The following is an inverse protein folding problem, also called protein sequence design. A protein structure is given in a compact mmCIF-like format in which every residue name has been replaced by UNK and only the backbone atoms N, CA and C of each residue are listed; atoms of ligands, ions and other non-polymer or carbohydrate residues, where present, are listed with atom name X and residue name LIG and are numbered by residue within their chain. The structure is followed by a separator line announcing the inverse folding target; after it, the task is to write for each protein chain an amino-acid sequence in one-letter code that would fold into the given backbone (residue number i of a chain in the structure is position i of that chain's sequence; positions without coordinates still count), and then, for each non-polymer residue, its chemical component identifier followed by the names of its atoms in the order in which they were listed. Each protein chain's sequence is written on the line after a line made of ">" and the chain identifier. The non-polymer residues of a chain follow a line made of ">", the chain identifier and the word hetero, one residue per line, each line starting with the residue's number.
data_IF_498029807010
#
_entry.id   IF_498029807010
#
_cell.length_a   1.000
_cell.length_b   1.000
_cell.length_c   1.000
_cell.angle_alpha   90.00
_cell.angle_beta   90.00
_cell.angle_gamma   90.00
#
_symmetry.space_group_name_H-M   'P 1'
#
loop_
_entity.id
_entity.type
_entity.pdbx_description
1 polymer ?
#
# COMPACT_ATOMS: atom_id res chain seq x y z
N UNK A 1 26.54 15.78 43.40
CA UNK A 1 26.60 15.36 42.10
C UNK A 1 25.56 13.99 41.96
N UNK A 2 25.83 13.29 43.71
CA UNK A 2 25.08 12.23 43.48
C UNK A 2 23.22 11.76 43.87
N UNK A 3 22.82 13.44 44.53
CA UNK A 3 22.04 13.14 44.27
C UNK A 3 20.38 13.64 43.46
N UNK A 4 21.44 14.17 42.02
CA UNK A 4 20.76 14.80 41.03
C UNK A 4 20.45 13.89 40.32
N UNK A 5 21.41 12.88 39.93
CA UNK A 5 21.23 11.53 39.23
C UNK A 5 20.41 10.53 40.13
N UNK A 6 20.41 10.72 41.12
CA UNK A 6 18.92 9.74 41.80
C UNK A 6 17.91 10.28 41.42
N UNK A 7 17.62 11.29 41.12
CA UNK A 7 15.95 11.91 40.68
C UNK A 7 16.56 12.00 39.67
N UNK A 8 16.74 12.41 38.44
CA UNK A 8 16.64 11.95 37.08
C UNK A 8 16.67 10.38 36.84
N UNK A 9 17.18 8.79 37.61
CA UNK A 9 17.13 7.74 37.24
C UNK A 9 15.64 7.69 37.90
N UNK A 10 14.86 8.41 39.04
CA UNK A 10 13.76 7.84 39.54
C UNK A 10 12.67 8.72 38.66
N UNK A 11 12.85 9.85 38.26
CA UNK A 11 11.89 10.09 37.07
C UNK A 11 12.16 9.67 35.52
N UNK A 12 13.13 8.90 35.02
CA UNK A 12 13.42 7.70 34.20
C UNK A 12 12.21 6.26 34.11
N UNK A 13 12.71 6.31 35.44
CA UNK A 13 11.96 4.81 35.92
C UNK A 13 10.38 4.84 36.34
N UNK A 14 10.04 6.21 36.51
CA UNK A 14 8.39 6.50 36.87
C UNK A 14 7.98 6.47 35.33
N UNK A 15 8.59 7.70 34.55
CA UNK A 15 7.79 7.39 33.01
C UNK A 15 8.04 5.95 32.32
N UNK A 16 9.28 5.31 32.25
CA UNK A 16 9.11 3.82 31.74
C UNK A 16 7.92 3.27 32.33
N UNK A 17 7.72 3.25 33.41
CA UNK A 17 6.28 2.51 33.98
C UNK A 17 5.13 3.13 33.46
N UNK A 18 5.03 4.29 33.43
CA UNK A 18 3.59 4.92 32.51
C UNK A 18 3.49 4.70 31.54
N UNK A 19 4.39 4.53 30.07
CA UNK A 19 4.44 4.26 29.16
C UNK A 19 4.48 2.79 29.17
N UNK A 20 5.08 1.96 30.08
CA UNK A 20 4.60 0.51 30.36
C UNK A 20 2.88 0.05 30.26
N UNK A 21 2.81 1.12 31.55
CA UNK A 21 1.20 0.81 32.28
C UNK A 21 0.08 1.29 30.89
N UNK A 22 0.38 2.44 30.74
CA UNK A 22 -0.09 2.86 29.13
C UNK A 22 -0.52 1.58 28.16
N UNK A 23 0.67 1.74 27.35
CA UNK A 23 0.58 0.48 26.58
C UNK A 23 -0.22 -0.75 26.87
N UNK A 24 -0.19 -1.16 28.47
CA UNK A 24 -0.39 -2.60 28.62
C UNK A 24 -2.25 -2.35 28.67
N UNK A 25 -2.56 -1.00 29.25
CA UNK A 25 -4.26 -0.15 29.40
C UNK A 25 -4.95 -0.89 28.55
N UNK A 26 -3.94 0.23 27.33
CA UNK A 26 -4.72 0.22 26.02
C UNK A 26 -4.99 -1.02 25.52
N UNK A 27 -4.41 -1.83 25.74
CA UNK A 27 -4.38 -3.22 25.01
C UNK A 27 -5.23 -4.11 25.91
N UNK A 28 -5.76 -4.16 26.79
CA UNK A 28 -7.09 -4.35 27.84
C UNK A 28 -8.29 -3.66 27.78
N UNK A 29 -8.41 -2.99 27.19
CA UNK A 29 -9.76 -2.18 26.70
C UNK A 29 -10.19 -2.68 25.52
N UNK A 30 -10.44 -3.66 26.17
CA UNK A 30 -11.88 -4.33 25.11
C UNK A 30 -12.80 -3.38 24.56
N UNK A 31 -13.34 -2.94 23.63
CA UNK A 31 -14.19 -2.46 23.44
C UNK A 31 -15.60 -2.67 23.78
N UNK A 32 -15.70 -2.12 24.55
CA UNK A 32 -17.50 -2.50 25.04
C UNK A 32 -18.51 -2.09 23.80
N UNK A 33 -18.81 -2.88 23.02
CA UNK A 33 -20.08 -2.38 22.19
C UNK A 33 -21.07 -2.29 22.84
N UNK A 34 -21.65 -1.09 22.05
CA UNK A 34 -22.93 -0.28 22.20
C UNK A 34 -22.81 1.25 21.44
N UNK A 35 -22.45 0.96 20.38
CA UNK A 35 -22.99 1.83 19.59
C UNK A 35 -22.92 1.34 17.86
N UNK A 36 -23.49 0.49 16.88
CA UNK A 36 -24.50 0.79 15.60
C UNK A 36 -24.19 -0.22 15.10
N UNK A 37 -25.67 -1.09 14.85
CA UNK A 37 -26.45 -1.62 14.42
C UNK A 37 -25.76 -1.40 12.63
N UNK A 38 -25.25 -2.05 11.70
CA UNK A 38 -25.85 -2.19 10.24
C UNK A 38 -24.90 -2.91 9.76
N UNK A 39 -24.90 -4.38 9.93
CA UNK A 39 -24.44 -5.21 8.89
C UNK A 39 -24.67 -6.41 8.98
N UNK A 40 -26.08 -6.65 8.11
CA UNK A 40 -26.41 -8.10 7.81
C UNK A 40 -25.43 -9.20 7.24
N UNK A 41 -25.33 -10.26 7.66
CA UNK A 41 -24.92 -11.50 7.55
C UNK A 41 -23.72 -12.11 6.57
N UNK A 42 -23.32 -12.60 6.98
CA UNK A 42 -22.22 -13.51 7.07
C UNK A 42 -22.77 -14.86 7.58
N UNK A 43 -23.83 -15.78 6.97
CA UNK A 43 -23.94 -16.99 8.05
C UNK A 43 -23.73 -18.22 6.77
N UNK A 44 -22.51 -18.92 6.70
CA UNK A 44 -22.32 -20.56 7.18
C UNK A 44 -22.94 -21.28 5.72
N UNK A 45 -21.55 -21.86 5.56
CA UNK A 45 -21.29 -23.30 4.40
C UNK A 45 -22.30 -23.96 5.45
N UNK A 46 -23.03 -25.18 4.64
CA UNK A 46 -22.30 -26.35 4.61
C UNK A 46 -22.56 -27.43 3.30
N UNK A 47 -21.42 -27.98 2.44
CA UNK A 47 -21.19 -28.57 2.23
C UNK A 47 -21.82 -29.85 1.52
N UNK A 48 -20.88 -30.93 0.60
CA UNK A 48 -21.69 -31.97 -0.15
C UNK A 48 -21.72 -32.10 -1.50
N UNK A 49 -20.70 -32.57 -2.11
CA UNK A 49 -20.88 -33.26 -3.50
C UNK A 49 -20.90 -32.70 -4.90
N UNK A 50 -20.23 -32.31 -5.50
CA UNK A 50 -18.90 -33.62 -5.98
C UNK A 50 -18.65 -33.65 -7.48
N UNK A 51 -17.69 -33.76 -7.79
CA UNK A 51 -17.09 -34.48 -9.55
C UNK A 51 -17.29 -33.74 -10.24
N UNK A 52 -15.89 -33.22 -10.68
CA UNK A 52 -15.49 -33.66 -12.07
C UNK A 52 -16.17 -33.74 -13.70
N UNK A 53 -15.99 -32.72 -14.37
CA UNK A 53 -15.24 -32.51 -15.67
C UNK A 53 -15.43 -31.79 -16.50
N UNK A 54 -13.94 -31.32 -17.47
CA UNK A 54 -13.98 -30.84 -18.64
C UNK A 54 -15.03 -30.38 -19.44
N UNK A 55 -14.57 -28.72 -19.73
CA UNK A 55 -14.70 -28.12 -20.75
C UNK A 55 -16.23 -28.42 -22.22
N UNK A 56 -17.13 -27.14 -21.85
CA UNK A 56 -17.29 -26.65 -23.39
C UNK A 56 -18.59 -25.13 -23.55
N UNK A 57 -17.95 -24.27 -24.08
CA UNK A 57 -18.84 -23.65 -24.98
C UNK A 57 -19.32 -24.37 -26.37
N UNK A 58 -20.53 -23.63 -27.08
CA UNK A 58 -21.32 -22.50 -26.76
C UNK A 58 -22.83 -23.02 -27.07
N UNK A 59 -23.63 -21.72 -26.83
CA UNK A 59 -24.35 -21.49 -27.57
C UNK A 59 -26.39 -21.86 -27.46
N UNK A 60 -27.22 -20.83 -27.47
CA UNK A 60 -28.60 -20.99 -28.09
C UNK A 60 -29.80 -21.30 -27.80
N UNK A 61 -30.74 -20.09 -26.82
CA UNK A 61 -32.06 -19.52 -27.23
C UNK A 61 -33.00 -20.72 -26.68
N UNK A 62 -33.78 -19.94 -25.63
CA UNK A 62 -35.17 -19.49 -25.53
C UNK A 62 -35.90 -18.67 -24.86
N UNK A 63 -36.46 -17.67 -25.07
CA UNK A 63 -36.70 -16.88 -23.97
C UNK A 63 -38.49 -17.15 -23.19
N UNK A 64 -39.09 -16.93 -22.27
CA UNK A 64 -40.06 -16.43 -21.62
C UNK A 64 -39.86 -15.88 -20.27
N UNK A 65 -41.34 -14.64 -19.80
CA UNK A 65 -40.67 -13.95 -19.10
C UNK A 65 -41.64 -13.96 -17.77
N UNK A 66 -40.73 -13.03 -17.08
CA UNK A 66 -41.40 -12.54 -15.88
C UNK A 66 -40.96 -12.62 -15.29
N UNK A 67 -39.88 -11.52 -14.33
CA UNK A 67 -40.17 -11.21 -12.89
C UNK A 67 -39.34 -9.41 -12.88
N UNK A 68 -39.80 -8.67 -12.49
CA UNK A 68 -38.90 -7.26 -12.60
C UNK A 68 -38.25 -7.33 -11.38
N UNK A 69 -37.19 -7.04 -11.48
CA UNK A 69 -36.06 -6.81 -10.52
C UNK A 69 -34.77 -5.51 -11.19
N UNK A 70 -34.63 -4.84 -10.78
CA UNK A 70 -33.90 -3.59 -11.83
C UNK A 70 -32.35 -4.37 -11.02
N UNK A 71 -31.79 -3.88 -12.57
CA UNK A 71 -30.33 -4.01 -12.78
C UNK A 71 -30.01 -3.38 -11.71
N UNK A 72 -29.10 -3.79 -10.61
CA UNK A 72 -28.52 -3.30 -9.68
C UNK A 72 -27.69 -2.38 -10.51
N UNK A 73 -27.42 -1.14 -9.80
CA UNK A 73 -26.79 0.45 -10.16
C UNK A 73 -25.31 0.12 -9.11
N UNK A 74 -24.93 -0.99 -9.80
CA UNK A 74 -23.40 -0.51 -9.53
C UNK A 74 -22.14 -0.64 -10.90
N UNK A 75 -22.87 -0.27 -11.96
CA UNK A 75 -21.98 0.88 -12.41
C UNK A 75 -22.90 2.24 -12.43
N UNK A 76 -22.96 2.95 -11.26
CA UNK A 76 -22.70 4.14 -10.94
C UNK A 76 -20.59 4.53 -10.90
N UNK A 77 -20.44 4.39 -12.05
CA UNK A 77 -20.60 5.76 -13.33
C UNK A 77 -21.41 6.48 -12.28
N UNK A 78 -21.12 7.08 -11.38
CA UNK A 78 -21.55 8.20 -11.07
C UNK A 78 -20.64 9.40 -12.30
N UNK A 79 -21.47 9.65 -13.02
CA UNK A 79 -21.27 10.61 -14.31
C UNK A 79 -20.29 11.98 -13.20
N UNK A 80 -19.40 11.61 -12.78
CA UNK A 80 -18.15 12.72 -11.94
C UNK A 80 -18.06 13.11 -13.49
N UNK A 81 -18.39 14.30 -13.13
CA UNK A 81 -17.86 15.46 -13.90
C UNK A 81 -17.11 14.86 -15.46
N UNK A 82 -18.02 14.94 -16.54
CA UNK A 82 -17.43 15.27 -17.99
C UNK A 82 -17.78 16.89 -18.02
N UNK A 83 -16.35 17.19 -17.68
CA UNK A 83 -15.67 18.82 -17.81
C UNK A 83 -14.65 18.27 -19.31
N UNK A 84 -14.57 19.02 -19.79
CA UNK A 84 -13.44 18.77 -21.06
C UNK A 84 -12.19 18.00 -20.61
N UNK A 85 -11.74 17.60 -19.83
CA UNK A 85 -10.89 17.06 -19.00
C UNK A 85 -11.20 15.46 -18.51
N UNK A 86 -11.68 14.79 -19.18
CA UNK A 86 -11.89 12.93 -19.56
C UNK A 86 -12.97 12.70 -18.42
N UNK A 87 -12.72 11.05 -18.65
CA UNK A 87 -13.49 10.05 -17.70
C UNK A 87 -12.50 10.09 -16.41
N UNK A 88 -12.73 10.08 -15.42
CA UNK A 88 -12.15 9.70 -13.82
C UNK A 88 -12.71 8.33 -12.98
N UNK A 89 -12.23 7.39 -13.05
CA UNK A 89 -12.85 6.24 -12.59
C UNK A 89 -12.03 5.80 -10.55
N UNK A 90 -13.18 6.43 -9.74
CA UNK A 90 -12.85 6.61 -8.31
C UNK A 90 -12.65 5.28 -7.90
N UNK A 91 -12.95 4.02 -8.26
CA UNK A 91 -13.06 2.05 -7.64
C UNK A 91 -11.61 1.98 -8.40
N UNK A 92 -11.09 2.47 -8.96
CA UNK A 92 -9.30 2.27 -9.13
C UNK A 92 -8.42 2.95 -8.96
N UNK A 93 -7.80 2.29 -8.11
CA UNK A 93 -7.00 2.59 -6.98
C UNK A 93 -5.58 1.88 -7.59
N UNK A 94 -3.96 3.16 -7.17
CA UNK A 94 -2.99 2.80 -7.74
C UNK A 94 -2.11 2.91 -6.59
N UNK A 95 -1.25 1.92 -5.96
CA UNK A 95 0.28 2.38 -5.17
C UNK A 95 0.88 3.35 -5.75
N UNK A 96 1.46 4.16 -4.79
CA UNK A 96 2.45 5.06 -5.35
C UNK A 96 3.22 5.29 -4.10
N UNK A 97 4.81 5.64 -4.45
CA UNK A 97 5.57 5.98 -3.08
C UNK A 97 6.65 7.21 -3.88
N UNK A 98 6.55 7.95 -2.10
CA UNK A 98 7.23 8.79 -2.71
C UNK A 98 8.41 9.16 -1.73
N UNK A 99 9.18 8.29 -2.19
CA UNK A 99 10.33 7.62 -1.37
C UNK A 99 11.65 8.10 -1.94
N UNK A 100 11.63 8.65 -3.47
CA UNK A 100 12.72 8.73 -4.56
C UNK A 100 13.43 9.88 -4.22
N UNK A 101 14.95 10.27 -4.11
CA UNK A 101 15.38 11.43 -4.56
C UNK A 101 16.69 11.48 -4.86
N UNK A 102 17.08 12.93 -5.35
CA UNK A 102 17.91 12.80 -6.49
C UNK A 102 19.34 14.30 -5.43
N UNK A 103 20.31 14.22 -5.89
CA UNK A 103 21.42 14.69 -5.50
C UNK A 103 21.07 16.57 -5.86
N UNK A 104 20.44 16.75 -6.67
CA UNK A 104 19.78 18.44 -6.82
C UNK A 104 19.20 18.77 -6.11
N UNK A 105 17.83 17.78 -5.69
CA UNK A 105 16.93 18.34 -4.70
C UNK A 105 17.08 18.03 -3.18
N UNK A 106 17.72 16.86 -2.84
CA UNK A 106 17.96 15.97 -1.64
C UNK A 106 19.29 16.24 -0.98
N UNK A 107 20.67 16.56 -1.93
CA UNK A 107 21.47 16.81 -1.42
C UNK A 107 22.21 15.12 -1.93
N UNK A 108 21.33 14.08 -1.92
CA UNK A 108 21.88 12.82 -2.28
C UNK A 108 21.13 11.75 -2.89
N UNK A 109 21.62 10.87 -3.40
CA UNK A 109 20.31 9.53 -4.04
C UNK A 109 19.43 9.33 -2.84
N UNK A 110 18.81 9.06 -2.99
CA UNK A 110 17.08 7.86 -2.07
C UNK A 110 16.57 7.24 -2.80
N UNK A 111 16.86 6.27 -1.98
CA UNK A 111 15.78 4.84 -2.21
C UNK A 111 16.49 4.33 -3.92
N UNK A 112 17.08 4.99 -4.93
CA UNK A 112 17.99 4.76 -6.38
C UNK A 112 19.33 4.42 -6.07
N UNK A 113 19.75 4.34 -4.76
CA UNK A 113 20.90 4.02 -4.00
C UNK A 113 20.87 2.43 -3.45
N UNK A 114 19.80 2.25 -3.39
CA UNK A 114 19.46 0.93 -2.55
C UNK A 114 20.12 -0.19 -2.83
N UNK A 115 20.13 -0.71 -1.17
CA UNK A 115 21.49 -1.43 -0.72
C UNK A 115 20.94 -3.15 -1.62
N UNK A 116 22.21 -4.04 -1.66
CA UNK A 116 21.89 -5.14 -2.62
C UNK A 116 21.47 -5.87 -1.56
N UNK A 117 20.04 -6.41 -1.25
CA UNK A 117 19.43 -7.35 -0.02
C UNK A 117 20.51 -8.18 -0.54
N UNK A 118 20.76 -9.13 0.56
CA UNK A 118 21.49 -10.27 0.72
C UNK A 118 20.29 -11.50 0.71
N UNK A 119 20.95 -12.62 0.49
CA UNK A 119 20.39 -13.36 0.61
C UNK A 119 20.50 -14.44 1.80
N UNK A 120 18.94 -15.00 2.37
CA UNK A 120 19.20 -15.37 3.76
C UNK A 120 19.97 -16.33 4.30
N UNK A 121 20.31 -17.18 3.41
CA UNK A 121 20.97 -18.05 3.71
C UNK A 121 22.62 -17.62 3.40
N UNK A 122 23.51 -17.52 4.50
CA UNK A 122 24.74 -16.94 4.37
C UNK A 122 26.22 -17.57 3.35
N UNK A 123 25.85 -18.48 3.07
CA UNK A 123 26.53 -19.62 1.94
C UNK A 123 26.17 -18.98 0.76
N UNK A 124 24.82 -19.24 0.21
CA UNK A 124 24.74 -18.52 -0.72
C UNK A 124 24.62 -17.12 -0.75
N UNK A 125 24.72 -16.13 0.35
CA UNK A 125 24.37 -14.59 0.37
C UNK A 125 26.34 -14.22 -0.49
N UNK A 126 27.05 -15.33 -0.19
CA UNK A 126 28.39 -15.17 -0.52
C UNK A 126 28.88 -15.28 -2.03
N UNK A 127 27.91 -15.57 -2.30
CA UNK A 127 27.92 -16.01 -3.91
C UNK A 127 27.29 -15.16 -4.75
N UNK A 128 26.64 -13.82 -4.26
CA UNK A 128 25.83 -12.81 -5.12
C UNK A 128 26.86 -11.61 -4.59
N UNK A 129 26.57 -10.41 -5.69
CA UNK A 129 27.06 -9.40 -5.42
C UNK A 129 26.50 -8.59 -4.07
N UNK A 130 27.45 -7.59 -3.69
CA UNK A 130 27.18 -6.98 -2.12
C UNK A 130 28.09 -5.44 -2.61
N UNK A 131 26.69 -4.59 -1.44
CA UNK A 131 27.06 -3.27 -1.73
C UNK A 131 25.67 -2.51 -2.03
N UNK A 132 25.53 -1.15 -2.80
CA UNK A 132 24.85 -0.48 -2.79
C UNK A 132 24.88 0.19 -4.53
N UNK A 133 23.86 0.22 -5.22
CA UNK A 133 23.48 0.50 -6.76
C UNK A 133 24.39 2.19 -6.79
N UNK A 134 24.93 2.45 -7.30
CA UNK A 134 25.28 3.57 -8.07
C UNK A 134 24.83 4.67 -8.68
N UNK A 135 23.56 4.80 -8.72
CA UNK A 135 23.56 6.02 -9.72
C UNK A 135 23.94 7.59 -10.29
N UNK A 136 23.86 7.78 -11.26
CA UNK A 136 22.48 7.29 -12.27
C UNK A 136 22.50 6.03 -12.89
N UNK A 137 24.01 5.79 -13.77
CA UNK A 137 24.33 4.71 -15.00
C UNK A 137 23.51 2.72 -13.84
N UNK A 138 23.44 2.92 -12.57
CA UNK A 138 23.08 2.00 -11.46
C UNK A 138 22.32 2.23 -11.12
N UNK A 139 21.60 2.24 -10.70
CA UNK A 139 19.96 2.39 -10.16
C UNK A 139 19.19 1.03 -9.47
N UNK A 140 18.73 1.18 -8.14
CA UNK A 140 17.75 -0.59 -7.25
C UNK A 140 17.06 -0.40 -8.10
N UNK A 141 16.85 -1.14 -9.34
CA UNK A 141 15.94 -1.53 -10.15
C UNK A 141 15.82 -1.91 -11.82
N UNK A 142 15.28 -3.65 -12.31
CA UNK A 142 15.60 -3.46 -13.05
C UNK A 142 15.27 -2.94 -14.65
N UNK A 143 14.64 -1.89 -14.44
CA UNK A 143 13.93 -0.85 -15.52
C UNK A 143 14.68 0.70 -15.15
N UNK A 144 14.58 1.56 -16.09
CA UNK A 144 15.14 2.82 -16.19
C UNK A 144 14.06 3.68 -16.17
N UNK A 145 13.67 5.01 -14.99
CA UNK A 145 12.80 6.02 -15.44
C UNK A 145 13.00 6.63 -16.84
N UNK A 146 11.93 7.07 -17.41
CA UNK A 146 12.10 7.92 -18.48
C UNK A 146 12.12 9.51 -17.69
N UNK A 147 12.18 9.84 -16.53
CA UNK A 147 12.93 11.03 -15.60
C UNK A 147 13.66 10.85 -15.24
N UNK A 148 14.33 10.12 -15.77
CA UNK A 148 15.58 10.15 -14.77
C UNK A 148 15.45 9.54 -12.89
N UNK A 149 16.80 9.18 -12.24
CA UNK A 149 16.75 8.88 -11.18
C UNK A 149 16.13 10.29 -10.53
N UNK A 150 14.95 10.57 -10.37
CA UNK A 150 13.83 11.67 -10.18
C UNK A 150 13.90 12.29 -8.16
N UNK A 151 13.51 13.47 -7.93
CA UNK A 151 12.98 13.48 -6.51
C UNK A 151 11.35 13.36 -6.44
N UNK A 152 10.84 12.78 -5.65
CA UNK A 152 9.84 12.72 -5.13
C UNK A 152 9.12 13.89 -4.93
N UNK A 153 10.11 14.56 -3.98
CA UNK A 153 9.69 16.29 -3.96
C UNK A 153 9.60 17.19 -4.81
N UNK A 154 10.33 16.50 -5.99
CA UNK A 154 10.49 17.79 -7.12
C UNK A 154 8.31 17.99 -7.65
N UNK A 155 8.32 19.79 -7.95
CA UNK A 155 7.12 19.38 -8.11
C UNK A 155 6.63 19.12 -9.61
N UNK A 156 7.74 19.56 -10.37
CA UNK A 156 7.72 18.96 -12.60
C UNK A 156 7.09 17.49 -12.17
N UNK A 157 8.07 16.78 -11.36
CA UNK A 157 7.57 15.45 -11.53
C UNK A 157 6.52 15.04 -10.40
N UNK A 158 6.01 15.39 -9.83
CA UNK A 158 4.68 15.11 -9.42
C UNK A 158 3.46 15.54 -10.11
N UNK A 159 3.56 16.67 -11.06
CA UNK A 159 2.75 17.52 -11.93
C UNK A 159 3.08 16.30 -13.01
N UNK A 160 3.87 15.87 -13.62
CA UNK A 160 3.96 14.55 -15.24
C UNK A 160 3.54 13.32 -14.50
N UNK A 161 4.00 13.18 -13.24
CA UNK A 161 2.71 12.08 -12.67
C UNK A 161 1.82 11.75 -12.60
N UNK A 162 1.09 12.95 -12.05
CA UNK A 162 -0.58 13.49 -12.67
C UNK A 162 -0.97 13.50 -13.62
N UNK A 163 -0.14 13.91 -14.61
CA UNK A 163 -0.67 13.71 -15.81
C UNK A 163 -1.05 12.33 -16.14
N UNK A 164 -0.05 11.55 -15.98
CA UNK A 164 0.05 10.30 -16.30
C UNK A 164 -0.67 9.68 -15.70
N UNK A 165 -1.51 9.69 -14.36
CA UNK A 165 -2.20 9.34 -13.82
C UNK A 165 -3.82 9.55 -14.51
N UNK A 166 -3.68 10.96 -14.96
CA UNK A 166 -5.11 11.23 -15.43
C UNK A 166 -5.54 10.31 -16.62
N UNK A 167 -4.23 10.30 -17.96
CA UNK A 167 -3.90 9.81 -18.94
C UNK A 167 -4.48 8.38 -18.87
N UNK A 168 -4.05 7.54 -17.73
CA UNK A 168 -4.68 5.95 -17.78
C UNK A 168 -6.07 6.11 -16.36
N UNK A 169 -6.88 7.20 -16.38
CA UNK A 169 -7.85 6.94 -15.85
C UNK A 169 -8.25 6.44 -14.23
N UNK A 170 -7.03 6.85 -13.34
CA UNK A 170 -7.44 6.33 -12.28
C UNK A 170 -6.81 7.65 -11.39
N UNK A 171 -7.62 7.70 -10.37
CA UNK A 171 -7.75 8.98 -9.28
C UNK A 171 -7.46 8.50 -7.99
N UNK A 172 -7.52 7.36 -7.36
CA UNK A 172 -7.55 7.14 -5.92
C UNK A 172 -5.72 7.02 -5.57
N UNK A 173 -4.80 7.42 -5.62
CA UNK A 173 -3.46 7.11 -5.07
C UNK A 173 -3.45 6.81 -3.72
N UNK A 174 -3.05 5.52 -3.14
CA UNK A 174 -2.50 5.06 -2.13
C UNK A 174 -0.93 5.44 -1.63
N UNK A 175 -1.00 6.48 -1.01
CA UNK A 175 0.75 6.69 -0.87
C UNK A 175 1.17 5.21 0.35
N UNK A 176 2.04 4.88 -0.35
CA UNK A 176 2.69 3.65 0.53
C UNK A 176 3.71 4.13 1.54
N UNK A 177 3.83 4.13 2.67
CA UNK A 177 4.72 3.80 3.34
C UNK A 177 5.04 2.69 3.83
N UNK A 178 6.19 2.03 2.47
CA UNK A 178 6.67 0.60 2.91
C UNK A 178 7.82 0.71 4.15
N UNK A 179 8.05 0.29 5.26
CA UNK A 179 8.75 -0.01 6.16
C UNK A 179 9.08 -1.20 5.67
N UNK A 180 10.55 -1.54 5.44
CA UNK A 180 11.28 -2.98 4.78
C UNK A 180 11.33 -3.34 6.23
N UNK A 181 10.69 -4.27 7.30
CA UNK A 181 10.62 -5.15 8.06
C UNK A 181 11.52 -6.15 7.41
N UNK A 182 12.76 -6.23 7.77
CA UNK A 182 13.76 -7.38 7.51
C UNK A 182 13.00 -8.25 7.93
N UNK A 183 11.97 -9.54 8.19
CA UNK A 183 11.90 -10.81 9.20
C UNK A 183 13.10 -11.63 9.37
N UNK A 184 13.94 -11.21 10.21
CA UNK A 184 14.72 -12.55 10.86
C UNK A 184 14.13 -13.55 11.03
#
# INVERSE_FOLDING_TARGET
>A
MARLRRKACVALFLFTLFIFGTMMGLRTLKPSDGFSDLAPGLDLLPMIAGKVDRRSVPRDATASPGQARPPGTNTKAVLSNSGPEGIIFYDVHIFYYTWYGSPHMDGKYIHWDHILVPHWDPKIASSYPRGRHMPPEDVGSSFYPELNPYSSRDPDVLESHMEHLHVCVCVCVYVCVCVCVCVA
#
